data_IF_126090382871
#
_entry.id   IF_126090382871
#
_cell.length_a   1.000
_cell.length_b   1.000
_cell.length_c   1.000
_cell.angle_alpha   90.00
_cell.angle_beta   90.00
_cell.angle_gamma   90.00
#
_symmetry.space_group_name_H-M   'P 1'
#
loop_
_entity.id
_entity.type
_entity.pdbx_description
1 polymer ?
#
# COMPACT_ATOMS: atom_id res chain seq x y z
N UNK A 1 0.45 -35.31 -3.33
CA UNK A 1 1.03 -35.13 -2.47
C UNK A 1 1.20 -33.11 -2.49
N UNK A 2 1.00 -32.69 -1.51
CA UNK A 2 0.81 -31.22 -1.25
C UNK A 2 2.33 -30.40 -1.11
N UNK A 3 2.52 -29.20 -2.02
CA UNK A 3 4.10 -28.72 -1.03
C UNK A 3 3.99 -28.84 0.15
N UNK A 4 3.20 -28.55 1.27
CA UNK A 4 2.91 -28.60 2.99
C UNK A 4 3.62 -29.34 3.15
N UNK A 5 2.98 -30.72 2.78
CA UNK A 5 3.40 -32.23 3.52
C UNK A 5 4.91 -32.39 3.18
N UNK A 6 5.38 -31.83 1.89
CA UNK A 6 7.04 -31.84 2.05
C UNK A 6 7.74 -30.96 3.02
N UNK A 7 7.43 -29.74 2.65
CA UNK A 7 8.09 -28.81 3.47
C UNK A 7 7.92 -29.14 4.89
N UNK A 8 6.69 -29.91 5.77
CA UNK A 8 6.81 -29.91 7.11
C UNK A 8 7.53 -31.59 7.52
N UNK A 9 7.99 -32.49 6.09
CA UNK A 9 8.99 -33.40 6.63
C UNK A 9 10.12 -32.90 6.33
N UNK A 10 10.60 -31.79 5.55
CA UNK A 10 11.85 -31.38 5.86
C UNK A 10 12.30 -30.86 6.99
N UNK A 11 11.02 -29.90 7.63
CA UNK A 11 11.55 -28.97 8.96
C UNK A 11 11.48 -30.65 9.98
N UNK A 12 11.48 -31.82 9.86
CA UNK A 12 12.22 -32.59 10.98
C UNK A 12 13.84 -32.31 10.43
N UNK A 13 14.49 -32.33 9.82
CA UNK A 13 15.93 -32.20 9.45
C UNK A 13 16.55 -31.19 9.18
N UNK A 14 15.81 -29.76 9.07
CA UNK A 14 16.42 -28.88 8.53
C UNK A 14 15.78 -27.54 9.57
N UNK A 15 16.30 -26.60 9.37
CA UNK A 15 15.21 -25.23 9.78
C UNK A 15 14.19 -24.72 8.77
N UNK A 16 13.29 -24.17 9.40
CA UNK A 16 11.47 -24.13 7.94
C UNK A 16 12.11 -23.20 7.13
N UNK A 17 12.92 -22.19 7.33
CA UNK A 17 13.41 -21.22 5.97
C UNK A 17 13.88 -22.30 4.85
N UNK A 18 15.13 -22.84 5.32
CA UNK A 18 15.98 -24.14 4.21
C UNK A 18 15.31 -25.11 3.91
N UNK A 19 13.96 -25.46 4.76
CA UNK A 19 13.11 -26.65 3.91
C UNK A 19 12.26 -26.10 3.31
N UNK A 20 11.87 -24.55 2.93
CA UNK A 20 10.82 -24.36 2.01
C UNK A 20 11.99 -24.23 1.09
N UNK A 21 12.95 -23.75 1.05
CA UNK A 21 13.71 -23.49 0.14
C UNK A 21 14.40 -25.16 -1.00
N UNK A 22 14.65 -25.47 0.15
CA UNK A 22 14.74 -26.98 -0.50
C UNK A 22 13.45 -27.72 -1.37
N UNK A 23 12.36 -27.43 -0.82
CA UNK A 23 10.89 -27.95 -1.45
C UNK A 23 11.18 -26.95 -2.52
N UNK A 24 11.14 -26.07 -2.65
CA UNK A 24 10.42 -24.97 -3.80
C UNK A 24 11.51 -25.12 -4.77
N UNK A 25 12.93 -25.63 -4.53
CA UNK A 25 14.28 -25.85 -5.39
C UNK A 25 13.49 -27.34 -6.36
N UNK A 26 13.28 -27.97 -5.36
CA UNK A 26 12.98 -29.61 -6.03
C UNK A 26 11.74 -29.39 -7.12
N UNK A 27 10.61 -28.41 -6.53
CA UNK A 27 9.15 -28.23 -7.24
C UNK A 27 9.92 -27.12 -8.79
N UNK A 28 11.08 -26.29 -8.94
CA UNK A 28 11.48 -26.04 -10.31
C UNK A 28 12.28 -26.91 -11.33
N UNK A 29 13.11 -27.50 -10.29
CA UNK A 29 13.89 -29.05 -10.89
C UNK A 29 13.36 -30.25 -11.85
N UNK A 30 12.37 -29.97 -10.99
CA UNK A 30 10.98 -31.56 -12.07
C UNK A 30 9.70 -30.54 -12.17
N UNK A 31 10.03 -29.79 -12.90
CA UNK A 31 8.74 -28.90 -13.96
C UNK A 31 7.32 -29.20 -13.05
N UNK A 32 7.45 -29.07 -11.65
CA UNK A 32 6.18 -28.97 -10.76
C UNK A 32 5.77 -27.71 -11.09
N UNK A 33 6.57 -26.61 -10.75
CA UNK A 33 5.87 -25.42 -10.70
C UNK A 33 5.36 -25.18 -12.08
N UNK A 34 5.94 -25.20 -12.95
CA UNK A 34 5.95 -25.27 -14.43
C UNK A 34 5.48 -25.78 -15.04
N UNK A 35 4.63 -27.00 -14.54
CA UNK A 35 3.00 -27.93 -14.72
C UNK A 35 1.84 -26.86 -14.58
N UNK A 36 2.22 -26.54 -13.01
CA UNK A 36 1.29 -26.01 -12.34
C UNK A 36 0.80 -24.55 -12.99
N UNK A 37 2.06 -23.45 -13.23
CA UNK A 37 1.89 -22.62 -14.33
C UNK A 37 0.91 -22.60 -15.15
N UNK A 38 1.31 -23.77 -16.33
CA UNK A 38 0.52 -23.82 -17.53
C UNK A 38 -0.81 -23.96 -17.42
N UNK A 39 -1.05 -25.06 -16.28
CA UNK A 39 -2.70 -25.38 -15.71
C UNK A 39 -3.65 -24.21 -15.73
N UNK A 40 -2.91 -23.75 -14.81
CA UNK A 40 -3.57 -22.11 -13.92
C UNK A 40 -3.00 -20.91 -14.50
N UNK A 41 -2.85 -20.43 -15.54
CA UNK A 41 -2.86 -19.26 -16.56
C UNK A 41 -3.21 -17.93 -16.02
N UNK A 42 -4.59 -18.30 -16.10
CA UNK A 42 -5.52 -17.18 -16.10
C UNK A 42 -5.90 -17.10 -14.77
N UNK A 43 -5.72 -17.93 -13.59
CA UNK A 43 -5.67 -17.75 -12.28
C UNK A 43 -4.38 -17.35 -11.89
N UNK A 44 -3.41 -17.62 -12.16
CA UNK A 44 -1.93 -16.91 -12.02
C UNK A 44 -2.02 -15.74 -12.03
N UNK A 45 -2.85 -15.39 -13.89
CA UNK A 45 -2.24 -13.79 -14.03
C UNK A 45 -2.99 -13.25 -13.58
N UNK A 46 -4.55 -13.49 -13.06
CA UNK A 46 -5.01 -12.57 -12.14
C UNK A 46 -4.81 -12.34 -11.00
N UNK A 47 -4.04 -13.06 -10.03
CA UNK A 47 -3.41 -13.23 -8.70
C UNK A 47 -2.58 -11.74 -9.15
N UNK A 48 -1.90 -11.91 -10.28
CA UNK A 48 -0.18 -10.94 -10.46
C UNK A 48 -0.90 -9.58 -10.92
N UNK A 49 -2.35 -9.24 -11.13
CA UNK A 49 -2.98 -8.31 -11.32
C UNK A 49 -3.28 -7.67 -10.37
N UNK A 50 -4.17 -8.38 -9.66
CA UNK A 50 -4.79 -8.31 -8.68
C UNK A 50 -3.73 -8.10 -6.83
N UNK A 51 -3.15 -8.33 -6.99
CA UNK A 51 -2.28 -8.71 -6.12
C UNK A 51 -1.73 -7.17 -5.21
N UNK A 52 -1.45 -7.07 -4.39
CA UNK A 52 -1.92 -5.78 -3.68
C UNK A 52 -0.45 -5.85 -2.98
N UNK A 53 -0.50 -4.27 -3.70
CA UNK A 53 1.21 -3.79 -3.63
C UNK A 53 1.10 -3.15 -2.53
N UNK A 54 1.85 -3.67 -1.16
CA UNK A 54 1.78 -3.18 0.07
C UNK A 54 2.58 -1.53 0.55
N UNK A 55 3.48 -1.50 -0.84
CA UNK A 55 4.38 -0.33 -1.32
C UNK A 55 3.73 1.02 -1.56
N UNK A 56 3.58 0.50 -2.58
CA UNK A 56 1.74 1.84 -3.36
C UNK A 56 1.26 2.06 -2.29
N UNK A 57 0.51 1.22 -1.84
CA UNK A 57 -0.33 2.00 -0.58
C UNK A 57 0.08 2.33 1.18
N UNK A 58 1.02 2.30 1.19
CA UNK A 58 1.75 2.63 2.20
C UNK A 58 2.21 4.05 1.95
N UNK A 59 2.74 4.05 0.64
CA UNK A 59 3.08 5.50 0.18
C UNK A 59 2.14 6.52 -0.12
N UNK A 60 0.70 5.76 -0.33
CA UNK A 60 -0.41 6.55 -0.79
C UNK A 60 -0.82 7.40 0.52
N UNK A 61 -1.11 6.42 1.93
CA UNK A 61 -1.65 6.72 2.78
C UNK A 61 -0.61 7.92 3.97
N UNK A 62 0.75 7.95 3.57
CA UNK A 62 1.84 8.73 4.04
C UNK A 62 1.39 10.09 2.65
N UNK A 63 1.11 10.08 1.89
CA UNK A 63 0.96 11.29 1.04
C UNK A 63 -0.42 12.04 1.45
N UNK A 64 -1.29 11.28 1.47
CA UNK A 64 -2.25 11.68 2.20
C UNK A 64 -2.18 12.45 3.76
N UNK A 65 -1.42 11.73 4.59
CA UNK A 65 -1.40 12.31 5.48
C UNK A 65 -0.62 13.86 5.91
N UNK A 66 0.17 13.71 4.64
CA UNK A 66 0.94 15.10 4.40
C UNK A 66 0.27 16.13 3.91
N UNK A 67 -0.34 15.46 3.09
CA UNK A 67 -1.58 17.07 2.24
C UNK A 67 -3.25 16.96 3.44
N UNK A 68 -3.42 16.38 4.11
CA UNK A 68 -4.19 16.49 5.25
C UNK A 68 -3.40 17.67 6.50
N UNK A 69 -2.05 17.32 6.54
CA UNK A 69 -1.45 17.60 7.49
C UNK A 69 -1.39 19.11 7.03
N UNK A 70 -1.00 19.53 5.74
CA UNK A 70 -0.72 20.61 5.24
C UNK A 70 -2.08 21.40 4.77
N UNK A 71 -2.64 20.95 4.56
CA UNK A 71 -4.41 21.58 4.77
C UNK A 71 -4.70 21.93 6.05
N UNK A 72 -4.53 21.22 7.21
CA UNK A 72 -4.92 22.14 8.49
C UNK A 72 -4.07 22.88 9.22
N UNK A 73 -3.07 22.83 8.86
CA UNK A 73 -1.86 23.82 8.72
C UNK A 73 -2.56 25.39 8.60
N UNK A 74 -2.82 24.90 7.04
CA UNK A 74 -3.68 25.98 6.10
C UNK A 74 -4.64 26.70 6.58
N UNK A 75 -5.14 25.87 7.21
CA UNK A 75 -6.67 26.11 7.37
C UNK A 75 -6.68 26.82 9.06
N UNK A 76 -5.80 26.19 9.86
CA UNK A 76 -5.41 27.29 11.08
C UNK A 76 -5.14 28.82 11.29
N UNK A 77 -3.76 28.49 9.85
CA UNK A 77 -3.65 30.17 9.53
C UNK A 77 -4.90 30.49 8.97
N UNK A 78 -5.69 30.12 8.13
CA UNK A 78 -6.88 31.21 7.23
C UNK A 78 -7.57 31.66 8.45
N UNK A 79 -8.08 30.92 9.65
CA UNK A 79 -8.53 31.03 10.75
C UNK A 79 -8.40 32.11 11.26
N UNK A 80 -6.81 31.92 12.13
CA UNK A 80 -6.44 33.15 12.81
C UNK A 80 -6.16 34.36 11.89
N UNK A 81 -6.18 34.56 10.20
CA UNK A 81 -6.39 35.78 9.75
C UNK A 81 -7.59 36.21 9.75
N UNK A 82 -8.32 35.28 9.64
CA UNK A 82 -9.74 36.04 9.65
C UNK A 82 -10.22 36.72 10.84
N UNK A 83 -10.24 35.93 12.01
CA UNK A 83 -10.05 36.81 13.14
C UNK A 83 -9.38 38.05 13.72
N UNK A 84 -8.52 38.19 12.80
CA UNK A 84 -7.78 39.49 12.94
C UNK A 84 -8.08 40.64 11.80
N UNK A 85 -9.14 40.24 11.18
CA UNK A 85 -9.64 40.54 9.63
C UNK A 85 -9.36 41.02 8.79
N UNK A 86 -8.81 39.81 8.41
CA UNK A 86 -8.31 40.01 7.15
C UNK A 86 -10.00 39.19 5.97
N UNK A 87 -9.43 39.87 4.89
CA UNK A 87 -10.41 39.34 3.64
C UNK A 87 -10.28 38.33 3.34
N UNK A 88 -11.19 37.65 2.72
CA UNK A 88 -11.52 36.17 2.93
C UNK A 88 -10.40 35.16 2.15
N UNK A 89 -10.22 36.39 0.60
CA UNK A 89 -9.55 36.58 -0.48
C UNK A 89 -7.99 36.65 0.21
N UNK A 90 -7.52 37.83 0.65
CA UNK A 90 -6.09 37.65 1.22
C UNK A 90 -6.05 36.77 1.89
N UNK A 91 -7.32 36.36 2.86
CA UNK A 91 -6.37 34.95 3.80
C UNK A 91 -5.98 33.57 3.23
N UNK A 92 -6.70 33.20 2.13
CA UNK A 92 -7.07 32.25 1.28
C UNK A 92 -5.54 32.55 0.53
N UNK A 93 -4.94 33.38 0.21
CA UNK A 93 -3.90 33.16 -0.71
C UNK A 93 -2.57 33.50 -0.01
N UNK A 94 -2.75 34.10 1.20
CA UNK A 94 -2.15 34.06 2.62
C UNK A 94 -1.54 32.63 3.06
N UNK A 95 -3.07 31.68 3.35
CA UNK A 95 -2.66 30.90 4.14
C UNK A 95 -2.71 29.34 2.75
N UNK A 96 -2.59 29.90 1.68
CA UNK A 96 -1.75 29.14 0.53
C UNK A 96 -3.00 27.57 0.22
N UNK A 97 -3.77 27.98 0.51
CA UNK A 97 -5.26 26.71 0.37
C UNK A 97 -6.30 27.14 -0.48
N UNK A 98 -6.71 25.66 -0.65
CA UNK A 98 -7.80 26.46 -1.66
C UNK A 98 -9.40 26.28 -1.02
N UNK A 99 -9.97 27.39 -1.88
CA UNK A 99 -11.42 27.77 -1.29
C UNK A 99 -12.04 26.49 -0.88
N UNK A 100 -12.00 25.42 -1.81
CA UNK A 100 -12.96 24.10 -1.53
C UNK A 100 -12.69 23.47 0.00
N UNK A 101 -11.38 23.67 0.64
CA UNK A 101 -11.46 22.96 2.13
C UNK A 101 -11.70 23.98 3.00
N UNK A 102 -12.17 25.74 2.73
CA UNK A 102 -13.10 25.93 3.45
C UNK A 102 -14.03 25.75 3.44
N UNK A 103 -15.27 25.25 4.73
CA UNK A 103 -16.31 25.37 4.78
C UNK A 103 -17.14 26.66 5.15
N UNK A 104 -18.00 27.36 4.05
CA UNK A 104 -18.36 28.90 4.39
C UNK A 104 -19.51 28.27 5.56
N UNK A 105 -18.80 29.04 7.02
CA UNK A 105 -19.87 29.09 8.12
C UNK A 105 -20.90 30.35 7.50
N UNK A 106 -22.29 29.91 6.85
CA UNK A 106 -23.49 30.59 6.91
C UNK A 106 -23.92 31.14 8.58
#
# INVERSE_FOLDING_TARGET
>A
MTLINEIRKNCKTMEFESAVDAVVTYCIEHDVLKTFLLKHRAEVKDVCITEYNEKSFVDGIRAEGRAEGQNEKGLAVYRNLRKRGFSKEDALVIADISPDLVVDED
#
